data_IF_355278218452
#
_entry.id   IF_355278218452
#
_cell.length_a   1.000
_cell.length_b   1.000
_cell.length_c   1.000
_cell.angle_alpha   90.00
_cell.angle_beta   90.00
_cell.angle_gamma   90.00
#
_symmetry.space_group_name_H-M   'P 1'
#
loop_
_entity.id
_entity.type
_entity.pdbx_description
1 polymer ?
#
# COMPACT_ATOMS: atom_id res chain seq x y z
N UNK A 1 21.93 16.54 6.93
CA UNK A 1 21.39 15.69 6.77
C UNK A 1 20.03 15.67 7.60
N UNK A 2 18.85 15.72 6.77
CA UNK A 2 17.76 15.12 7.63
C UNK A 2 17.69 13.53 7.51
N UNK A 3 17.74 12.78 8.48
CA UNK A 3 17.77 11.37 8.94
C UNK A 3 16.63 11.37 8.62
N UNK A 4 16.15 10.75 7.22
CA UNK A 4 14.89 9.97 6.77
C UNK A 4 14.66 8.51 7.41
N UNK A 5 13.43 9.75 8.50
CA UNK A 5 12.41 8.20 9.28
C UNK A 5 12.29 7.24 8.49
N UNK A 6 12.80 6.15 8.45
CA UNK A 6 11.94 4.73 7.55
C UNK A 6 11.61 3.92 8.44
N UNK A 7 11.30 4.00 9.65
CA UNK A 7 9.97 3.25 10.57
C UNK A 7 9.43 3.86 11.66
N UNK A 8 8.29 3.95 11.85
CA UNK A 8 7.67 4.49 12.83
C UNK A 8 6.97 3.88 13.91
N UNK A 9 6.70 3.71 14.92
CA UNK A 9 5.84 2.70 15.93
C UNK A 9 4.46 3.81 16.42
N UNK A 10 3.68 2.78 16.59
CA UNK A 10 2.63 3.21 16.67
C UNK A 10 2.07 2.52 18.02
N UNK A 11 1.50 3.22 19.19
CA UNK A 11 0.62 1.95 20.45
C UNK A 11 -0.77 2.15 19.99
N UNK A 12 -1.14 0.62 20.24
CA UNK A 12 -2.32 0.47 20.27
C UNK A 12 -3.00 0.50 21.89
N UNK A 13 -4.22 1.07 21.86
CA UNK A 13 -4.98 1.03 23.28
C UNK A 13 -4.72 -0.04 24.03
N UNK A 14 -4.93 -0.84 23.83
CA UNK A 14 -4.67 -2.14 24.85
C UNK A 14 -3.07 -2.30 25.24
N UNK A 15 -1.88 -1.38 24.95
CA UNK A 15 -0.48 -1.50 25.37
C UNK A 15 -0.03 -2.33 24.56
N UNK A 16 -0.29 -2.80 23.15
CA UNK A 16 0.37 -3.02 22.02
C UNK A 16 1.29 -2.31 21.18
N UNK A 17 2.07 -2.65 20.48
CA UNK A 17 2.86 -1.75 19.57
C UNK A 17 2.55 -2.65 18.43
N UNK A 18 2.82 -1.33 17.02
CA UNK A 18 2.90 -1.17 15.84
C UNK A 18 3.89 -0.99 15.11
N UNK A 19 5.41 -1.58 14.64
CA UNK A 19 6.02 -0.72 13.60
C UNK A 19 5.99 -1.17 12.13
N UNK A 20 5.89 0.59 11.61
CA UNK A 20 5.78 0.34 10.63
C UNK A 20 6.83 0.67 9.97
N UNK A 21 7.49 -0.13 8.78
CA UNK A 21 8.92 -0.23 8.58
C UNK A 21 8.97 -0.55 6.91
N UNK A 22 10.24 0.05 6.03
CA UNK A 22 10.54 -0.89 4.67
C UNK A 22 10.02 -2.17 4.70
N UNK A 23 9.93 -2.74 3.75
CA UNK A 23 9.75 -4.31 3.24
C UNK A 23 11.18 -4.85 3.39
N UNK A 24 11.70 -5.87 3.87
CA UNK A 24 12.73 -6.61 3.43
C UNK A 24 12.16 -7.73 2.60
N UNK A 25 13.49 -8.83 1.84
CA UNK A 25 13.05 -9.55 0.97
C UNK A 25 12.74 -10.94 1.49
N UNK A 26 13.00 -10.68 3.27
CA UNK A 26 12.43 -12.08 4.20
C UNK A 26 11.00 -12.05 3.94
N UNK A 27 10.63 -10.64 4.07
CA UNK A 27 8.72 -10.26 4.62
C UNK A 27 8.00 -11.03 3.38
N UNK A 28 8.53 -11.08 2.47
CA UNK A 28 8.09 -11.79 1.18
C UNK A 28 6.88 -12.91 1.09
N UNK A 29 7.53 -13.82 1.98
CA UNK A 29 6.65 -14.90 2.08
C UNK A 29 5.49 -14.77 3.45
N UNK A 30 5.91 -13.68 4.53
CA UNK A 30 4.38 -13.41 5.70
C UNK A 30 3.68 -12.50 4.44
N UNK A 31 3.72 -11.78 3.41
CA UNK A 31 3.18 -10.81 2.69
C UNK A 31 1.48 -11.89 2.29
N UNK A 32 2.15 -13.21 1.89
CA UNK A 32 0.82 -14.30 1.44
C UNK A 32 0.09 -14.62 2.42
N UNK A 33 0.19 -14.15 3.47
CA UNK A 33 -1.05 -14.12 4.76
C UNK A 33 -1.14 -15.95 4.84
N UNK A 34 -0.14 -16.45 5.48
CA UNK A 34 -0.77 -18.17 5.40
C UNK A 34 -1.77 -18.89 4.66
N UNK A 35 -1.03 -18.71 2.96
CA UNK A 35 -1.65 -19.17 1.66
C UNK A 35 -2.83 -18.04 1.12
N UNK A 36 -3.44 -17.52 1.90
CA UNK A 36 -4.07 -16.29 1.19
C UNK A 36 -3.88 -15.93 0.11
N UNK A 37 -2.60 -15.52 0.04
CA UNK A 37 -2.40 -14.77 -0.94
C UNK A 37 -1.06 -14.94 -2.21
N UNK A 38 -1.02 -16.71 -1.69
CA UNK A 38 -0.07 -16.80 -2.84
C UNK A 38 0.16 -16.84 -4.42
N UNK A 39 -1.00 -16.68 -4.85
CA UNK A 39 -1.33 -16.05 -6.39
C UNK A 39 -0.52 -14.93 -7.06
N UNK A 40 -0.49 -14.25 -5.66
CA UNK A 40 0.37 -12.92 -5.55
C UNK A 40 1.55 -12.95 -5.28
N UNK A 41 2.34 -14.30 -5.43
CA UNK A 41 3.82 -14.00 -4.83
C UNK A 41 4.65 -14.16 -6.10
N UNK A 42 4.20 -14.07 -7.42
CA UNK A 42 5.22 -13.65 -8.63
C UNK A 42 4.67 -12.04 -8.82
N UNK A 43 4.02 -11.59 -8.15
CA UNK A 43 3.69 -9.94 -8.17
C UNK A 43 4.49 -9.49 -6.90
N UNK A 44 4.68 -10.35 -6.04
CA UNK A 44 5.03 -9.32 -4.57
C UNK A 44 6.36 -9.39 -5.19
N UNK A 45 7.15 -10.26 -5.88
CA UNK A 45 8.59 -10.61 -6.09
C UNK A 45 8.99 -9.65 -7.57
N UNK A 46 8.41 -9.22 -7.61
CA UNK A 46 8.31 -8.07 -9.22
C UNK A 46 8.15 -6.88 -8.50
N UNK A 47 7.25 -5.84 -7.46
CA UNK A 47 7.03 -5.16 -6.89
C UNK A 47 8.52 -4.91 -6.18
N UNK A 48 8.84 -5.92 -5.67
CA UNK A 48 10.45 -6.10 -4.32
C UNK A 48 11.25 -5.81 -5.36
N UNK A 49 11.54 -6.63 -6.52
CA UNK A 49 13.08 -5.49 -7.23
C UNK A 49 12.49 -4.64 -7.79
N UNK A 50 11.27 -4.29 -8.34
CA UNK A 50 11.12 -2.61 -8.67
C UNK A 50 11.20 -1.30 -7.45
N UNK A 51 11.36 -2.25 -5.99
CA UNK A 51 12.18 -1.17 -4.69
C UNK A 51 13.29 -1.25 -4.91
N UNK A 52 14.06 -1.63 -5.29
CA UNK A 52 15.27 -1.94 -5.47
C UNK A 52 15.82 -0.69 -6.89
N UNK A 53 15.20 -0.56 -7.62
CA UNK A 53 15.44 0.33 -8.57
C UNK A 53 15.12 1.63 -7.89
N UNK A 54 13.97 2.29 -6.73
CA UNK A 54 13.54 3.03 -6.86
C UNK A 54 12.55 3.28 -7.58
N UNK A 55 11.61 2.54 -7.80
CA UNK A 55 10.37 2.79 -8.57
C UNK A 55 9.05 2.79 -7.62
N UNK A 56 9.42 1.65 -6.52
CA UNK A 56 8.04 1.38 -5.99
C UNK A 56 8.86 1.42 -4.36
N UNK A 57 7.84 1.92 -3.40
CA UNK A 57 8.40 1.79 -2.15
C UNK A 57 7.21 0.52 -1.05
N UNK A 58 7.25 0.08 -0.32
CA UNK A 58 6.85 -1.42 0.02
C UNK A 58 7.18 -1.12 1.76
N UNK A 59 6.28 -0.66 2.26
CA UNK A 59 5.74 -0.75 4.18
C UNK A 59 5.26 -1.93 4.30
N UNK A 60 5.86 -2.46 5.58
CA UNK A 60 4.94 -3.61 6.11
C UNK A 60 4.92 -2.93 7.64
N UNK A 61 3.74 -3.71 8.47
CA UNK A 61 2.88 -2.52 9.77
C UNK A 61 3.43 -4.79 10.24
N UNK A 62 4.33 -5.03 11.29
CA UNK A 62 4.22 -5.78 12.69
C UNK A 62 4.32 -5.47 13.61
N UNK A 63 3.77 -6.48 14.64
CA UNK A 63 3.54 -6.13 15.86
C UNK A 63 5.03 -6.66 16.56
N UNK A 64 5.63 -5.65 17.92
CA UNK A 64 6.96 -5.51 18.30
C UNK A 64 7.61 -7.04 18.70
N UNK A 65 6.96 -8.04 18.60
CA UNK A 65 7.42 -9.63 18.11
C UNK A 65 7.86 -9.90 16.85
N UNK A 66 7.83 -9.11 15.63
CA UNK A 66 8.12 -9.41 14.66
C UNK A 66 6.61 -9.89 13.69
N UNK A 67 5.50 -10.19 14.10
CA UNK A 67 4.11 -10.66 13.64
C UNK A 67 3.82 -9.71 12.20
N UNK A 68 3.89 -9.92 11.17
CA UNK A 68 3.24 -8.97 10.49
C UNK A 68 1.94 -9.14 10.04
N UNK A 69 1.07 -7.53 10.15
CA UNK A 69 -0.26 -7.56 10.21
C UNK A 69 -0.60 -6.39 9.20
N UNK A 70 -0.19 -6.15 8.58
CA UNK A 70 -0.08 -5.16 7.04
C UNK A 70 0.77 -5.03 6.12
N UNK A 71 0.51 -4.13 5.00
CA UNK A 71 1.42 -4.12 3.73
C UNK A 71 0.63 -2.92 3.71
N UNK A 72 1.17 -2.08 2.53
CA UNK A 72 1.02 -1.05 1.75
C UNK A 72 1.69 -0.46 0.61
N UNK A 73 1.89 -0.47 -0.69
CA UNK A 73 2.70 -0.45 -1.71
C UNK A 73 2.57 1.23 -2.66
N UNK A 74 3.42 1.86 -2.62
CA UNK A 74 3.64 3.28 -3.47
C UNK A 74 4.29 2.66 -4.78
N UNK A 75 3.88 3.25 -5.83
CA UNK A 75 4.12 3.16 -6.93
C UNK A 75 4.72 4.33 -7.19
N UNK A 76 6.11 4.96 -7.31
CA UNK A 76 6.54 6.05 -7.82
C UNK A 76 6.54 6.51 -9.61
N UNK A 77 7.04 5.81 -9.92
CA UNK A 77 6.73 5.57 -11.27
C UNK A 77 6.24 4.67 -11.91
N UNK A 78 5.08 5.07 -13.05
CA UNK A 78 4.53 3.99 -13.77
C UNK A 78 4.44 4.25 -15.38
N UNK A 79 4.30 3.39 -16.14
CA UNK A 79 4.20 3.92 -17.71
C UNK A 79 2.89 4.93 -18.18
N UNK A 80 1.97 4.62 -17.63
CA UNK A 80 0.83 5.21 -17.27
C UNK A 80 1.18 6.19 -16.20
N UNK A 81 1.50 8.13 -16.85
CA UNK A 81 2.06 8.57 -15.72
C UNK A 81 0.62 8.96 -15.04
N UNK A 82 -0.62 8.65 -15.40
CA UNK A 82 -2.19 9.38 -14.49
C UNK A 82 -1.79 8.77 -13.52
N UNK A 83 -1.20 7.93 -13.30
CA UNK A 83 -1.10 6.54 -11.92
C UNK A 83 0.51 7.35 -11.63
N UNK A 84 0.75 7.24 -11.87
CA UNK A 84 2.63 8.13 -11.01
C UNK A 84 3.23 8.20 -11.96
N UNK A 85 3.96 9.37 -12.02
CA UNK A 85 4.44 10.27 -12.63
C UNK A 85 6.10 10.01 -12.49
N UNK A 86 6.30 10.29 -11.15
CA UNK A 86 8.22 9.83 -10.89
C UNK A 86 8.32 11.09 -10.15
N UNK A 87 7.40 12.00 -10.27
CA UNK A 87 7.69 13.57 -9.84
C UNK A 87 6.87 14.23 -8.53
N UNK A 88 5.68 14.03 -9.12
CA UNK A 88 4.33 14.55 -8.04
C UNK A 88 3.71 13.88 -7.24
N UNK A 89 3.38 12.65 -8.31
CA UNK A 89 1.74 11.75 -8.09
C UNK A 89 2.78 10.41 -8.13
N UNK A 90 2.15 9.94 -6.90
CA UNK A 90 2.53 8.55 -6.36
C UNK A 90 1.30 7.45 -6.89
N UNK A 91 1.16 6.26 -6.64
CA UNK A 91 -0.30 5.40 -6.60
C UNK A 91 0.24 4.40 -5.27
N UNK A 92 -0.82 4.70 -4.90
CA UNK A 92 -0.87 3.55 -3.71
C UNK A 92 -1.85 2.19 -4.10
N UNK A 93 -1.59 1.43 -3.77
CA UNK A 93 -2.04 -0.23 -4.08
C UNK A 93 -1.56 -1.11 -3.24
N UNK A 94 -2.56 -2.54 -3.15
CA UNK A 94 -1.80 -3.46 -1.92
C UNK A 94 -2.23 -2.87 -0.84
N UNK A 95 -2.91 -1.97 0.10
CA UNK A 95 -3.25 -2.12 1.22
C UNK A 95 -3.93 -2.82 1.55
N UNK A 96 -3.33 -3.51 2.73
CA UNK A 96 -3.92 -4.55 3.61
C UNK A 96 -3.55 -4.51 4.96
N UNK A 97 -4.48 -4.76 5.91
CA UNK A 97 -4.10 -5.00 7.17
C UNK A 97 -4.95 -6.58 7.41
N UNK A 98 -4.97 -7.47 8.13
CA UNK A 98 -5.45 -8.65 8.88
C UNK A 98 -6.36 -8.43 9.70
N UNK A 99 -7.44 -8.78 9.04
CA UNK A 99 -8.98 -8.52 10.06
C UNK A 99 -8.96 -8.45 11.79
N UNK A 100 -7.94 -9.70 11.96
CA UNK A 100 -7.84 -9.16 13.46
C UNK A 100 -7.49 -8.22 14.16
N UNK A 101 -6.61 -7.20 13.49
CA UNK A 101 -5.75 -6.00 13.59
C UNK A 101 -6.56 -4.52 13.27
N UNK A 102 -7.88 -5.00 12.55
CA UNK A 102 -8.91 -4.07 11.71
C UNK A 102 -9.35 -2.87 12.86
N UNK A 103 -9.83 -1.85 12.44
CA UNK A 103 -10.76 -1.02 13.69
C UNK A 103 -9.95 -0.36 14.57
N UNK A 104 -8.58 -0.36 14.48
CA UNK A 104 -7.80 0.12 16.17
C UNK A 104 -6.51 1.05 15.45
N UNK A 105 -6.90 1.80 14.49
CA UNK A 105 -5.72 2.79 13.92
C UNK A 105 -4.69 2.68 12.79
N UNK A 106 -4.65 1.28 13.02
CA UNK A 106 -3.51 0.89 12.22
C UNK A 106 -3.34 1.45 10.69
N UNK A 107 -4.62 1.57 9.84
CA UNK A 107 -4.86 1.89 8.83
C UNK A 107 -4.68 3.48 8.66
N UNK A 108 -5.04 4.55 9.84
CA UNK A 108 -4.82 5.57 9.68
C UNK A 108 -3.60 6.15 9.60
N UNK A 109 -2.60 5.32 10.58
CA UNK A 109 -1.28 5.51 10.98
C UNK A 109 -0.38 5.18 9.49
N UNK A 110 -0.81 3.75 8.87
CA UNK A 110 0.25 3.47 8.11
C UNK A 110 0.00 4.40 6.53
N UNK A 111 -1.34 5.10 6.47
CA UNK A 111 -1.54 6.13 5.43
C UNK A 111 -1.14 7.38 5.81
N UNK A 112 -0.96 7.94 7.12
CA UNK A 112 -0.18 9.21 7.72
C UNK A 112 0.97 8.74 7.27
N UNK A 113 1.88 7.94 7.72
CA UNK A 113 3.16 7.96 7.31
C UNK A 113 3.84 7.59 6.25
N UNK A 114 3.24 7.00 4.81
CA UNK A 114 3.24 7.03 3.73
C UNK A 114 3.52 8.35 3.18
N UNK A 115 2.03 8.89 3.31
CA UNK A 115 1.70 10.12 2.93
C UNK A 115 2.84 11.05 3.15
N UNK A 116 3.67 11.25 4.69
CA UNK A 116 4.90 11.67 5.47
C UNK A 116 6.26 11.81 4.81
N UNK A 117 6.27 9.83 4.25
CA UNK A 117 7.79 9.22 3.57
C UNK A 117 7.12 10.28 1.83
N UNK A 118 5.89 10.35 1.21
CA UNK A 118 6.39 10.82 -0.31
C UNK A 118 6.37 12.39 -0.23
N UNK A 119 5.90 13.02 0.99
CA UNK A 119 6.21 14.75 0.98
C UNK A 119 7.67 14.65 1.25
N UNK A 120 8.33 14.07 1.76
CA UNK A 120 9.92 14.17 2.38
C UNK A 120 10.76 13.84 1.11
N UNK A 121 10.39 13.38 -0.11
CA UNK A 121 10.48 12.91 -1.37
C UNK A 121 10.40 14.05 -2.27
N UNK A 122 9.04 14.95 -2.03
CA UNK A 122 8.89 15.91 -3.21
C UNK A 122 7.56 15.85 -3.91
N UNK A 123 7.18 14.34 -3.51
CA UNK A 123 6.07 13.93 -3.89
C UNK A 123 4.52 15.02 -3.45
N UNK A 124 3.58 15.30 -4.31
CA UNK A 124 2.70 16.07 -3.21
C UNK A 124 1.24 16.23 -3.71
N UNK A 125 1.05 14.42 -4.75
CA UNK A 125 -0.03 13.65 -4.42
C UNK A 125 -0.09 12.21 -4.46
N UNK A 126 -1.54 11.73 -3.94
CA UNK A 126 -1.22 10.26 -3.67
C UNK A 126 -2.85 10.13 -5.15
N UNK A 127 -2.53 8.95 -5.64
CA UNK A 127 -3.88 8.28 -6.91
C UNK A 127 -3.71 7.11 -6.21
N UNK A 128 -5.17 6.72 -5.56
CA UNK A 128 -5.68 5.52 -5.55
C UNK A 128 -6.85 4.99 -6.59
N UNK A 129 -6.38 3.31 -6.44
CA UNK A 129 -8.09 2.98 -7.52
C UNK A 129 -8.87 1.87 -6.02
N UNK A 130 -10.25 2.31 -5.56
CA UNK A 130 -10.67 1.44 -4.37
C UNK A 130 -12.25 0.64 -5.01
N UNK A 131 -12.32 -0.50 -4.94
CA UNK A 131 -13.30 -1.49 -5.61
C UNK A 131 -14.28 -0.97 -4.87
N UNK A 132 -15.11 -0.50 -6.00
CA UNK A 132 -16.42 -0.36 -5.31
C UNK A 132 -17.26 -1.39 -4.07
N UNK A 133 -17.46 -2.32 -4.14
CA UNK A 133 -17.80 -3.29 -3.29
C UNK A 133 -16.77 -2.89 -1.88
N UNK A 134 -15.97 -2.40 -1.99
CA UNK A 134 -14.74 -2.08 -0.51
C UNK A 134 -14.88 -0.70 0.12
N UNK A 135 -16.43 -0.67 0.12
CA UNK A 135 -17.30 0.39 1.29
C UNK A 135 -16.45 0.87 1.93
N UNK A 136 -15.87 0.26 3.30
CA UNK A 136 -14.41 0.18 4.21
C UNK A 136 -13.46 1.06 4.14
N UNK A 137 -12.64 0.62 2.98
CA UNK A 137 -11.47 0.83 2.72
C UNK A 137 -12.26 2.60 2.02
N UNK A 138 -13.26 2.52 0.96
CA UNK A 138 -13.61 4.04 0.31
C UNK A 138 -13.76 5.02 1.84
N UNK A 139 -14.47 4.61 2.65
CA UNK A 139 -14.78 5.56 3.79
C UNK A 139 -13.30 6.04 4.81
N UNK A 140 -12.33 5.43 4.72
CA UNK A 140 -11.30 5.74 5.39
C UNK A 140 -10.08 6.42 4.39
N UNK A 141 -10.62 6.19 3.16
CA UNK A 141 -9.64 7.11 2.52
C UNK A 141 -10.36 8.10 2.43
N UNK A 142 -11.78 8.73 2.56
CA UNK A 142 -12.69 9.81 2.60
C UNK A 142 -12.45 10.29 3.82
N UNK A 143 -11.89 9.88 5.16
CA UNK A 143 -12.11 10.12 5.65
C UNK A 143 -10.57 11.02 6.27
N UNK A 144 -8.93 10.65 5.60
CA UNK A 144 -7.89 11.29 5.19
C UNK A 144 -7.89 11.99 4.20
N UNK A 145 -8.87 12.75 3.58
CA UNK A 145 -8.83 13.81 2.67
C UNK A 145 -8.73 12.98 1.44
N UNK A 146 -9.24 12.00 1.12
CA UNK A 146 -9.21 11.42 -0.74
C UNK A 146 -10.52 11.42 -1.01
N UNK A 147 -10.53 11.98 -2.67
CA UNK A 147 -11.58 12.49 -2.79
C UNK A 147 -12.18 11.75 -4.39
N UNK A 148 -13.26 11.15 -4.80
CA UNK A 148 -13.35 10.89 -6.18
C UNK A 148 -13.06 11.55 -7.06
N UNK A 149 -12.60 10.97 -7.85
CA UNK A 149 -11.95 11.80 -9.78
C UNK A 149 -12.81 11.29 -10.42
N UNK A 150 -12.98 10.06 -10.64
CA UNK A 150 -13.91 9.38 -11.24
C UNK A 150 -14.26 8.01 -11.03
N UNK A 151 -14.09 6.74 -12.10
CA UNK A 151 -14.19 5.60 -12.16
C UNK A 151 -13.41 4.87 -12.98
N UNK A 152 -13.03 3.46 -12.26
CA UNK A 152 -12.25 2.53 -13.41
C UNK A 152 -12.70 1.36 -13.76
N UNK A 153 -13.06 0.63 -14.82
CA UNK A 153 -13.84 -0.64 -15.17
C UNK A 153 -13.05 -1.38 -14.24
N UNK A 154 -11.76 -1.21 -13.67
CA UNK A 154 -10.95 -2.11 -12.88
C UNK A 154 -10.62 -3.44 -13.28
N UNK A 155 -9.91 -3.47 -14.65
CA UNK A 155 -9.67 -4.61 -15.59
C UNK A 155 -8.35 -4.89 -15.45
N UNK A 156 -7.57 -5.93 -14.71
CA UNK A 156 -6.09 -5.94 -14.87
C UNK A 156 -5.68 -7.39 -14.41
N UNK A 157 -4.60 -7.54 -14.70
CA UNK A 157 -3.91 -9.03 -14.94
C UNK A 157 -2.87 -9.32 -14.07
N UNK A 158 -2.66 -10.16 -13.43
CA UNK A 158 -1.50 -10.86 -12.92
C UNK A 158 -1.37 -12.37 -13.71
N UNK A 159 0.28 -13.13 -13.41
CA UNK A 159 0.50 -14.29 -13.32
C UNK A 159 1.06 -14.52 -11.91
N UNK A 160 0.18 -15.82 -11.58
CA UNK A 160 -0.07 -16.30 -10.27
C UNK A 160 1.50 -17.25 -10.09
N UNK A 161 1.47 -17.59 -9.06
CA UNK A 161 2.29 -18.66 -8.09
C UNK A 161 2.91 -19.84 -9.72
N UNK A 162 1.90 -20.21 -10.12
CA UNK A 162 2.12 -21.47 -10.82
C UNK A 162 2.83 -21.04 -12.21
N UNK A 163 2.36 -20.05 -12.66
CA UNK A 163 2.86 -19.04 -14.17
C UNK A 163 1.50 -18.99 -15.08
N UNK A 164 0.50 -19.29 -14.29
CA UNK A 164 -1.24 -19.05 -15.60
C UNK A 164 -1.50 -17.66 -15.41
N UNK A 165 -2.08 -17.12 -15.97
CA UNK A 165 -2.41 -15.57 -16.14
C UNK A 165 -3.98 -15.78 -15.50
N UNK A 166 -4.36 -14.68 -14.79
CA UNK A 166 -5.68 -14.68 -14.57
C UNK A 166 -6.16 -12.97 -15.37
N UNK A 167 -7.07 -12.93 -15.61
CA UNK A 167 -7.89 -11.36 -15.51
C UNK A 167 -8.97 -11.08 -14.32
N UNK A 168 -8.72 -9.86 -13.76
CA UNK A 168 -9.53 -9.22 -12.53
C UNK A 168 -10.45 -8.44 -13.02
N UNK A 169 -11.52 -8.55 -12.72
CA UNK A 169 -12.51 -6.99 -13.04
C UNK A 169 -13.23 -7.33 -11.70
N UNK A 170 -12.73 -5.95 -11.62
CA UNK A 170 -12.92 -5.38 -10.13
C UNK A 170 -13.48 -3.88 -10.28
N UNK A 171 -14.66 -3.44 -10.65
CA UNK A 171 -14.94 -2.09 -10.82
C UNK A 171 -14.58 -1.05 -9.57
N UNK A 172 -14.03 -0.01 -9.88
CA UNK A 172 -13.24 0.88 -8.89
C UNK A 172 -13.83 2.47 -8.81
N UNK A 173 -13.67 2.59 -7.67
CA UNK A 173 -13.51 4.10 -7.97
C UNK A 173 -11.99 4.57 -7.43
N UNK A 174 -11.60 5.66 -8.60
CA UNK A 174 -10.45 6.39 -8.39
C UNK A 174 -10.41 7.75 -7.73
N UNK A 175 -9.46 7.43 -6.57
CA UNK A 175 -9.43 8.66 -5.99
C UNK A 175 -8.07 9.25 -5.46
N UNK A 176 -8.08 10.60 -5.03
CA UNK A 176 -6.69 11.69 -5.08
C UNK A 176 -6.75 12.41 -4.11
N UNK A 177 -5.74 12.67 -3.45
CA UNK A 177 -5.43 13.07 -2.14
C UNK A 177 -4.65 14.10 -2.78
N UNK A 178 -4.34 15.45 -2.25
CA UNK A 178 -3.45 16.33 -2.50
C UNK A 178 -2.37 16.57 -1.21
N UNK A 179 -1.09 16.26 -1.29
CA UNK A 179 -0.86 16.20 -0.06
C UNK A 179 -0.47 17.95 0.91
N UNK A 180 -0.11 18.71 -0.22
CA UNK A 180 0.15 20.40 -0.69
C UNK A 180 -1.00 21.07 -0.49
#
# INVERSE_FOLDING_TARGET
>A
MVETINQATFYLPNGGGIIVRPAHESDLPAMEWEGQYTHFRQLYADHFAASRLGTTLIYIAETLEGKMVGQIFLQLYARNADLADGLHRAYLFSFRIKPEYRSQGIGSFMLQFVEDQLLMRGFDSIRLNVARANVRARKLYERHGYHIIGVDPGVWRYQDHLGEWHTVHEPAWKMLKKLR
#
